data_IF_903347064247
#
_entry.id   IF_903347064247
#
_cell.length_a   1.000
_cell.length_b   1.000
_cell.length_c   1.000
_cell.angle_alpha   90.00
_cell.angle_beta   90.00
_cell.angle_gamma   90.00
#
_symmetry.space_group_name_H-M   'P 1'
#
loop_
_entity.id
_entity.type
_entity.pdbx_description
1 polymer ?
#
# COMPACT_ATOMS: atom_id res chain seq x y z
N UNK A 1 -27.13 -13.18 2.11
CA UNK A 1 -26.76 -11.97 3.06
C UNK A 1 -25.41 -11.90 2.19
N UNK A 2 -25.23 -10.97 0.91
CA UNK A 2 -24.07 -10.69 0.55
C UNK A 2 -23.27 -9.74 1.58
N UNK A 3 -22.51 -10.70 2.42
CA UNK A 3 -21.22 -9.68 3.60
C UNK A 3 -20.50 -9.03 2.42
N UNK A 4 -20.36 -7.46 2.17
CA UNK A 4 -20.06 -6.76 1.84
C UNK A 4 -18.65 -6.75 2.11
N UNK A 5 -17.70 -7.31 1.31
CA UNK A 5 -16.05 -7.18 1.39
C UNK A 5 -15.55 -6.04 1.29
N UNK A 6 -15.72 -5.27 2.25
CA UNK A 6 -15.19 -3.84 2.62
C UNK A 6 -13.70 -4.09 2.28
N UNK A 7 -13.11 -3.54 1.66
CA UNK A 7 -12.03 -3.78 1.50
C UNK A 7 -10.48 -3.09 2.21
N UNK A 8 -10.44 -3.45 3.65
CA UNK A 8 -9.72 -3.28 4.84
C UNK A 8 -8.37 -3.18 4.86
N UNK A 9 -7.47 -3.52 3.59
CA UNK A 9 -6.67 -2.83 3.63
C UNK A 9 -6.41 -1.42 3.16
N UNK A 10 -7.31 -1.30 2.15
CA UNK A 10 -7.35 0.03 1.90
C UNK A 10 -7.19 1.40 2.65
N UNK A 11 -8.19 1.13 3.45
CA UNK A 11 -8.36 1.79 5.22
C UNK A 11 -6.80 1.77 5.58
N UNK A 12 -6.44 0.47 5.97
CA UNK A 12 -5.28 0.62 6.38
C UNK A 12 -4.12 1.22 5.61
N UNK A 13 -3.78 1.09 4.63
CA UNK A 13 -3.24 1.78 3.76
C UNK A 13 -3.21 3.50 3.57
N UNK A 14 -4.40 3.65 3.40
CA UNK A 14 -4.72 5.23 3.56
C UNK A 14 -4.54 5.93 5.13
N UNK A 15 -4.86 5.42 6.17
CA UNK A 15 -4.26 5.53 8.04
C UNK A 15 -3.10 5.33 8.09
N UNK A 16 -2.05 5.02 7.20
CA UNK A 16 -0.47 4.93 7.49
C UNK A 16 0.08 5.71 6.34
N UNK A 17 -0.67 6.44 5.14
CA UNK A 17 -0.30 6.68 4.12
C UNK A 17 1.15 7.56 4.37
N UNK A 18 0.81 8.54 5.51
CA UNK A 18 2.33 9.66 5.67
C UNK A 18 3.39 9.13 5.95
N UNK A 19 3.05 8.02 6.67
CA UNK A 19 4.48 7.15 7.09
C UNK A 19 5.10 6.57 6.50
N UNK A 20 4.14 5.41 5.25
CA UNK A 20 4.61 5.20 4.20
C UNK A 20 5.59 5.88 3.15
N UNK A 21 5.23 6.77 2.99
CA UNK A 21 5.92 7.97 2.05
C UNK A 21 6.87 8.60 2.74
N UNK A 22 6.80 8.88 3.86
CA UNK A 22 8.33 9.19 4.59
C UNK A 22 9.55 8.50 4.81
N UNK A 23 8.72 7.44 5.15
CA UNK A 23 9.84 6.15 5.99
C UNK A 23 10.63 5.01 5.03
N UNK A 24 9.64 4.61 3.84
CA UNK A 24 10.49 3.67 3.11
C UNK A 24 11.66 3.89 1.69
N UNK A 25 12.30 2.99 1.52
CA UNK A 25 13.21 3.10 0.21
C UNK A 25 12.51 2.24 -0.51
N UNK A 26 11.96 2.66 -1.55
CA UNK A 26 10.78 1.90 -2.59
C UNK A 26 11.06 0.84 -3.21
N UNK A 27 12.93 1.26 -3.81
CA UNK A 27 13.47 0.24 -4.77
C UNK A 27 13.10 -1.04 -5.23
N UNK A 28 13.59 -1.45 -3.77
CA UNK A 28 13.54 -3.19 -2.98
C UNK A 28 11.78 -3.74 -3.06
N UNK A 29 11.00 -3.07 -3.00
CA UNK A 29 9.76 -2.74 -2.40
C UNK A 29 9.14 -3.07 -3.75
N UNK A 30 9.17 -1.84 -4.82
CA UNK A 30 8.67 -2.47 -6.32
C UNK A 30 9.14 -3.38 -6.99
N UNK A 31 10.91 -3.73 -7.02
CA UNK A 31 10.88 -5.29 -7.36
C UNK A 31 10.17 -5.96 -6.86
N UNK A 32 10.71 -6.38 -5.33
CA UNK A 32 9.31 -7.50 -4.86
C UNK A 32 8.28 -7.06 -5.69
N UNK A 33 7.67 -6.24 -5.67
CA UNK A 33 6.18 -6.36 -6.22
C UNK A 33 5.90 -6.38 -7.82
N UNK A 34 7.07 -6.27 -8.57
CA UNK A 34 7.12 -6.87 -9.66
C UNK A 34 7.41 -8.16 -10.24
N UNK A 35 7.83 -8.44 -8.91
CA UNK A 35 8.40 -10.16 -9.13
C UNK A 35 7.35 -10.78 -8.97
N UNK A 36 6.00 -10.58 -8.22
CA UNK A 36 4.76 -10.99 -7.68
C UNK A 36 3.65 -10.74 -8.32
N UNK A 37 3.84 -10.07 -9.88
CA UNK A 37 2.56 -9.29 -10.72
C UNK A 37 1.84 -8.69 -9.96
N UNK A 38 2.33 -8.39 -8.62
CA UNK A 38 1.07 -7.23 -8.70
C UNK A 38 1.51 -5.90 -8.89
N UNK A 39 2.61 -5.59 -9.65
CA UNK A 39 3.45 -4.01 -10.50
C UNK A 39 3.70 -4.89 -11.76
N UNK A 40 3.67 -4.16 -12.88
CA UNK A 40 3.88 -4.12 -13.93
C UNK A 40 5.17 -3.24 -13.77
N UNK A 41 6.01 -3.74 -15.02
CA UNK A 41 7.27 -3.01 -15.39
C UNK A 41 7.38 -1.80 -15.71
N UNK A 42 5.93 -1.13 -16.35
CA UNK A 42 5.65 0.17 -16.80
C UNK A 42 4.93 1.02 -14.99
N UNK A 43 4.29 0.25 -14.44
CA UNK A 43 3.92 0.79 -13.39
C UNK A 43 5.17 0.95 -12.54
N UNK A 44 6.12 0.12 -12.64
CA UNK A 44 7.34 0.47 -11.63
C UNK A 44 8.17 1.68 -12.67
N UNK A 45 8.23 1.98 -13.36
CA UNK A 45 8.97 3.16 -14.45
C UNK A 45 7.94 4.13 -14.15
N UNK A 46 6.74 4.28 -14.03
CA UNK A 46 6.12 5.29 -13.32
C UNK A 46 6.14 5.93 -12.09
N UNK A 47 6.69 4.73 -11.12
CA UNK A 47 7.07 5.32 -9.53
C UNK A 47 8.28 5.56 -9.68
N UNK A 48 9.47 5.12 -10.71
CA UNK A 48 10.30 5.89 -10.94
C UNK A 48 10.66 7.37 -11.39
N UNK A 49 9.41 7.61 -11.68
CA UNK A 49 9.18 8.85 -12.72
C UNK A 49 9.33 10.05 -11.38
N UNK A 50 9.42 9.77 -10.39
CA UNK A 50 8.83 10.58 -9.46
C UNK A 50 10.27 11.57 -9.09
N UNK A 51 10.39 12.63 -8.86
CA UNK A 51 11.72 13.44 -8.57
C UNK A 51 12.01 13.37 -6.92
N UNK A 52 11.23 13.41 -6.58
CA UNK A 52 12.23 12.72 -4.91
C UNK A 52 11.33 12.09 -4.69
N UNK A 53 12.35 10.94 -3.38
CA UNK A 53 11.50 10.07 -2.65
C UNK A 53 9.98 9.85 -1.97
N UNK A 54 9.82 10.59 -1.86
CA UNK A 54 8.33 11.20 -1.04
C UNK A 54 7.52 10.83 -2.36
N UNK A 55 7.65 11.58 -3.47
CA UNK A 55 6.89 11.46 -4.53
C UNK A 55 7.09 9.89 -5.42
N UNK A 56 7.95 9.39 -5.52
CA UNK A 56 8.10 8.16 -5.45
C UNK A 56 7.19 7.09 -4.65
N UNK A 57 7.50 7.28 -3.49
CA UNK A 57 6.71 6.34 -2.44
C UNK A 57 5.16 7.17 -2.32
N UNK A 58 4.75 8.27 -3.25
CA UNK A 58 3.29 8.39 -3.26
C UNK A 58 3.11 7.72 -4.39
N UNK A 59 3.41 7.72 -6.01
CA UNK A 59 2.98 7.19 -6.19
C UNK A 59 3.23 5.30 -6.34
N UNK A 60 3.72 4.86 -5.32
CA UNK A 60 3.70 3.29 -5.58
C UNK A 60 2.41 3.05 -4.49
N UNK A 61 1.66 3.91 -3.40
CA UNK A 61 0.91 3.83 -2.44
C UNK A 61 -0.55 4.82 -2.90
N UNK A 62 -0.41 5.39 -4.35
CA UNK A 62 -1.56 4.87 -5.09
C UNK A 62 -1.88 4.28 -6.14
N UNK A 63 -0.93 3.81 -6.81
CA UNK A 63 -0.97 2.21 -7.64
C UNK A 63 -1.29 1.00 -6.31
N UNK A 64 -0.57 1.00 -4.77
CA UNK A 64 -1.60 -0.19 -4.10
C UNK A 64 -2.71 0.26 -4.19
N UNK A 65 -3.34 1.25 -3.66
CA UNK A 65 -4.48 1.98 -3.29
C UNK A 65 -5.84 0.95 -4.26
N UNK A 66 -5.07 0.51 -5.85
CA UNK A 66 -6.02 0.22 -6.61
C UNK A 66 -5.83 -0.80 -7.11
N UNK A 67 -4.69 -1.90 -6.18
CA UNK A 67 -4.54 -3.33 -6.17
C UNK A 67 -5.75 -3.88 -5.47
N UNK A 68 -5.91 -5.28 -5.29
CA UNK A 68 -6.55 -6.10 -4.11
C UNK A 68 -5.75 -6.50 -3.21
N UNK A 69 -6.44 -6.99 -2.18
CA UNK A 69 -6.25 -7.60 -1.01
C UNK A 69 -4.88 -8.78 -1.06
N UNK A 70 -4.76 -9.06 -2.45
CA UNK A 70 -3.61 -9.98 -2.67
C UNK A 70 -1.98 -8.94 -2.48
N UNK A 71 -1.93 -7.59 -3.29
CA UNK A 71 -1.67 -6.78 -3.46
C UNK A 71 -0.94 -6.10 -2.13
N UNK A 72 -1.92 -5.64 -1.30
CA UNK A 72 -1.91 -5.45 -0.16
C UNK A 72 -0.57 -6.30 1.01
N UNK A 73 -1.10 -7.50 0.73
CA UNK A 73 -0.24 -8.57 1.48
C UNK A 73 1.05 -8.77 0.83
N UNK A 74 1.06 -8.64 -0.16
CA UNK A 74 2.74 -8.79 -1.19
C UNK A 74 3.69 -7.59 -0.23
N UNK A 75 2.72 -6.88 -0.72
CA UNK A 75 3.70 -4.78 -0.02
C UNK A 75 4.19 -5.24 1.42
N UNK A 76 3.19 -6.28 2.28
CA UNK A 76 3.17 -6.21 3.53
C UNK A 76 4.50 -6.92 3.93
N UNK A 77 4.99 -8.06 3.11
CA UNK A 77 5.44 -8.92 3.36
C UNK A 77 7.18 -8.29 2.13
N UNK A 78 7.01 -7.13 1.58
CA UNK A 78 8.17 -6.57 0.70
C UNK A 78 8.80 -5.98 1.94
N UNK A 79 7.91 -5.26 2.66
CA UNK A 79 8.41 -4.53 4.23
C UNK A 79 9.49 -5.40 5.04
N UNK A 80 8.70 -6.79 5.17
CA UNK A 80 9.54 -7.38 6.09
C UNK A 80 10.46 -8.01 5.89
N UNK A 81 10.81 -8.29 4.57
CA UNK A 81 11.58 -8.31 3.97
C UNK A 81 13.38 -7.75 4.73
N UNK A 82 12.98 -6.62 4.99
CA UNK A 82 13.87 -5.97 5.63
C UNK A 82 13.84 -5.64 6.79
N UNK A 83 14.38 -5.64 7.66
CA UNK A 83 14.23 -5.60 9.07
C UNK A 83 13.94 -4.33 9.25
N UNK A 84 14.45 -3.45 8.75
CA UNK A 84 13.59 -1.85 9.05
C UNK A 84 12.82 -1.38 9.23
N UNK A 85 12.08 -2.66 8.22
CA UNK A 85 10.56 -2.06 8.26
C UNK A 85 9.72 -3.32 8.80
N UNK A 86 9.96 -3.84 9.33
CA UNK A 86 9.27 -4.35 9.54
C UNK A 86 8.03 -4.44 10.85
N UNK A 87 8.58 -3.73 12.05
CA UNK A 87 7.97 -2.66 12.63
C UNK A 87 6.57 -2.13 12.13
N UNK A 88 7.33 -1.28 10.95
CA UNK A 88 6.00 -0.40 9.88
C UNK A 88 4.97 -1.77 9.40
N UNK A 89 5.72 -2.49 8.84
CA UNK A 89 4.02 -3.59 8.14
C UNK A 89 3.16 -4.22 9.53
N UNK A 90 3.57 -4.31 10.48
CA UNK A 90 3.10 -4.86 12.06
C UNK A 90 2.04 -3.92 12.10
N UNK A 91 2.75 -2.64 11.92
CA UNK A 91 1.84 -1.04 12.53
C UNK A 91 0.37 -1.16 11.31
N UNK A 92 0.85 -1.10 9.96
CA UNK A 92 0.01 -1.25 8.86
C UNK A 92 -1.39 -2.38 9.38
N UNK A 93 -0.73 -3.95 9.65
CA UNK A 93 -1.65 -5.16 9.71
C UNK A 93 -2.34 -4.67 10.46
N UNK A 94 -2.06 -4.11 11.48
CA UNK A 94 -2.52 -4.52 13.00
C UNK A 94 -3.91 -2.82 13.30
N UNK A 95 -3.53 -1.91 12.41
CA UNK A 95 -4.15 -0.77 12.40
C UNK A 95 -5.64 -1.31 12.52
N UNK A 96 -6.15 -0.78 13.16
CA UNK A 96 -7.65 -0.65 13.57
C UNK A 96 -8.35 -0.13 12.60
N UNK A 97 -9.69 -0.80 12.18
CA UNK A 97 -10.11 -0.28 11.41
C UNK A 97 -11.81 0.01 11.45
N UNK A 98 -12.37 0.82 11.91
CA UNK A 98 -13.69 1.09 12.68
C UNK A 98 -14.93 0.97 10.58
N UNK A 99 -16.37 0.84 12.17
CA UNK A 99 -17.44 1.23 10.66
C UNK A 99 -16.76 3.04 9.94
N UNK A 100 -16.78 3.84 10.61
CA UNK A 100 -17.04 5.10 10.52
C UNK A 100 -15.70 5.24 9.05
N UNK A 101 -14.71 4.65 9.17
CA UNK A 101 -13.66 4.49 8.14
C UNK A 101 -13.84 3.99 6.86
N UNK A 102 -14.58 2.62 6.92
CA UNK A 102 -15.30 2.12 6.08
C UNK A 102 -16.29 2.44 4.82
N UNK A 103 -16.99 3.41 6.18
CA UNK A 103 -18.39 4.13 5.49
C UNK A 103 -18.09 5.82 4.83
N UNK A 104 -16.88 6.55 5.09
CA UNK A 104 -15.68 6.93 4.39
C UNK A 104 -15.72 7.09 2.81
N UNK A 105 -14.90 5.62 3.10
CA UNK A 105 -14.37 5.30 1.98
C UNK A 105 -15.14 5.04 0.33
N UNK A 106 -16.77 4.88 1.33
CA UNK A 106 -17.91 4.01 0.09
C UNK A 106 -18.03 5.56 -0.39
N UNK A 107 -17.88 6.31 0.47
CA UNK A 107 -18.51 7.75 -0.58
C UNK A 107 -18.03 8.72 -1.40
N UNK A 108 -16.46 8.47 -0.97
CA UNK A 108 -15.69 9.12 -2.11
C UNK A 108 -15.02 8.16 -3.21
N UNK A 109 -16.01 6.83 -3.68
CA UNK A 109 -15.88 6.12 -4.40
C UNK A 109 -17.02 5.99 -5.60
N UNK A 110 -17.73 7.61 -5.73
CA UNK A 110 -18.98 8.04 -6.28
C UNK A 110 -18.90 8.98 -7.06
#
# INVERSE_FOLDING_TARGET
LSVWNFPLYKVRLQKNYLKVITDIQHENIVDHLISKEVLSVDDGKKIESGKTPQEKNRNLMDMLLRKNEQGFNEFLKALRKDSIYADLADQIEKTEVTSTDTATLHKCSK
#
